data_IF_034481429774
#
_entry.id   IF_034481429774
#
_cell.length_a   1.000
_cell.length_b   1.000
_cell.length_c   1.000
_cell.angle_alpha   90.00
_cell.angle_beta   90.00
_cell.angle_gamma   90.00
#
_symmetry.space_group_name_H-M   'P 1'
#
loop_
_entity.id
_entity.type
_entity.pdbx_description
1 polymer ?
#
# COMPACT_ATOMS: atom_id res chain seq x y z
N UNK A 1 13.88 -21.63 -3.32
CA UNK A 1 13.01 -21.70 -2.53
C UNK A 1 11.99 -20.51 -2.92
N UNK A 2 11.18 -20.89 -3.39
CA UNK A 2 9.87 -19.84 -3.15
C UNK A 2 9.62 -18.81 -2.35
N UNK A 3 10.23 -17.78 -2.24
CA UNK A 3 9.80 -17.33 -1.18
C UNK A 3 8.34 -16.93 -0.97
N UNK A 4 7.65 -17.45 0.28
CA UNK A 4 5.65 -17.35 0.53
C UNK A 4 5.48 -16.53 1.40
N UNK A 5 6.37 -15.33 1.49
CA UNK A 5 6.29 -14.37 2.73
C UNK A 5 5.09 -13.08 1.63
N UNK A 6 4.14 -12.99 2.03
CA UNK A 6 3.10 -12.18 1.62
C UNK A 6 2.96 -11.11 2.47
N UNK A 7 2.39 -9.94 2.00
CA UNK A 7 2.19 -8.35 2.91
C UNK A 7 0.56 -7.67 2.63
N UNK A 8 0.29 -7.34 3.53
CA UNK A 8 -1.11 -6.46 3.32
C UNK A 8 -0.68 -4.85 3.47
N UNK A 9 -1.32 -4.13 2.59
CA UNK A 9 0.10 -2.66 3.03
C UNK A 9 -1.84 -2.57 3.01
N UNK A 10 -1.51 -1.22 3.99
CA UNK A 10 -2.72 -0.02 4.34
C UNK A 10 -2.72 1.25 3.48
N UNK A 11 -3.10 1.58 2.55
CA UNK A 11 -2.74 1.92 1.45
C UNK A 11 -3.50 3.60 1.29
N UNK A 12 -3.30 4.56 1.71
CA UNK A 12 -3.78 6.24 1.92
C UNK A 12 -3.62 6.44 0.48
N UNK A 13 -2.98 6.35 0.11
CA UNK A 13 -1.99 7.19 -1.48
C UNK A 13 -0.93 8.05 -1.18
N UNK A 14 -0.93 8.61 0.47
CA UNK A 14 0.35 9.37 0.54
C UNK A 14 1.53 9.25 0.72
N UNK A 15 2.52 10.29 0.46
CA UNK A 15 3.79 9.43 0.58
C UNK A 15 4.08 8.48 1.21
N UNK A 16 3.96 8.72 2.94
CA UNK A 16 4.76 7.28 3.83
C UNK A 16 3.62 5.94 3.11
N UNK A 17 2.58 5.93 2.97
CA UNK A 17 1.84 4.23 2.35
C UNK A 17 1.92 3.88 1.28
N UNK A 18 2.69 5.05 0.25
CA UNK A 18 3.06 4.59 -1.02
C UNK A 18 4.78 4.05 -0.30
N UNK A 19 5.87 4.97 0.22
CA UNK A 19 6.75 4.52 1.00
C UNK A 19 7.14 2.67 1.23
N UNK A 20 5.95 2.80 1.73
CA UNK A 20 5.46 1.38 2.47
C UNK A 20 5.33 0.41 1.15
N UNK A 21 4.62 0.60 0.33
CA UNK A 21 4.09 0.07 -0.55
C UNK A 21 5.39 -0.13 -2.06
N UNK A 22 6.18 0.41 -1.90
CA UNK A 22 7.25 0.47 -3.05
C UNK A 22 7.99 -0.51 -2.22
N UNK A 23 8.86 -0.40 -0.70
CA UNK A 23 9.44 -1.44 0.58
C UNK A 23 9.09 -3.36 0.06
N UNK A 24 7.29 -2.93 0.40
CA UNK A 24 7.04 -4.13 0.24
C UNK A 24 6.56 -4.74 -0.85
N UNK A 25 6.79 -4.19 -2.20
CA UNK A 25 7.15 -4.87 -3.71
C UNK A 25 8.23 -5.52 -3.99
N UNK A 26 9.54 -4.81 -3.25
CA UNK A 26 10.73 -5.02 -3.35
C UNK A 26 10.96 -6.37 -2.21
N UNK A 27 10.25 -7.02 -1.85
CA UNK A 27 10.47 -7.64 -0.30
C UNK A 27 9.79 -9.15 -0.05
N UNK A 28 8.33 -8.57 -0.97
CA UNK A 28 7.35 -9.91 -0.67
C UNK A 28 6.93 -10.17 -1.70
N UNK A 29 6.64 -11.67 -2.23
CA UNK A 29 5.84 -12.16 -3.40
C UNK A 29 4.70 -12.35 -3.77
N UNK A 30 3.55 -11.39 -2.60
CA UNK A 30 2.46 -11.16 -2.85
C UNK A 30 2.11 -9.97 -2.05
N UNK A 31 1.57 -9.27 -2.56
CA UNK A 31 1.64 -7.83 -1.97
C UNK A 31 -0.02 -7.54 -2.11
N UNK A 32 -0.80 -7.04 -1.00
CA UNK A 32 -2.51 -6.67 -1.54
C UNK A 32 -2.29 -5.53 -0.62
N UNK A 33 -3.60 -4.55 -1.27
CA UNK A 33 -3.36 -3.07 -0.56
C UNK A 33 -5.32 -2.88 -0.23
N UNK A 34 -5.13 -2.04 0.97
CA UNK A 34 -6.15 -2.06 1.88
C UNK A 34 -6.57 -0.35 2.02
N UNK A 35 -7.31 -0.21 1.60
CA UNK A 35 -7.75 1.55 1.63
C UNK A 35 -8.95 1.63 2.36
N UNK A 36 -9.12 2.75 3.50
CA UNK A 36 -10.42 3.11 4.04
C UNK A 36 -10.74 3.98 4.02
N UNK A 37 -11.92 4.44 3.25
CA UNK A 37 -12.57 5.75 3.11
C UNK A 37 -13.50 6.07 4.52
N UNK A 38 -13.25 6.99 5.09
CA UNK A 38 -13.11 7.59 5.89
C UNK A 38 -14.09 8.88 6.00
N UNK A 39 -14.32 9.37 4.83
CA UNK A 39 -14.59 10.77 4.40
C UNK A 39 -13.57 11.45 4.27
N UNK A 40 -12.53 11.39 3.98
CA UNK A 40 -11.34 11.97 4.40
C UNK A 40 -11.42 13.69 3.26
N UNK A 41 -11.58 14.95 3.27
CA UNK A 41 -12.15 16.35 2.90
C UNK A 41 -11.10 16.40 1.54
N UNK A 42 -10.04 15.72 1.62
CA UNK A 42 -8.97 16.15 0.30
C UNK A 42 -9.38 14.96 -0.81
N UNK A 43 -10.27 15.01 -1.70
CA UNK A 43 -10.45 13.98 -2.93
C UNK A 43 -9.35 14.38 -3.82
N UNK A 44 -8.72 15.10 -3.89
CA UNK A 44 -7.72 15.51 -4.88
C UNK A 44 -5.97 14.52 -4.38
N UNK A 45 -5.91 14.02 -4.04
CA UNK A 45 -4.64 12.78 -4.04
C UNK A 45 -4.66 11.71 -5.03
N UNK A 46 -5.42 11.89 -5.99
CA UNK A 46 -5.61 11.26 -6.91
C UNK A 46 -5.36 11.55 -8.35
N UNK A 47 -4.74 12.95 -8.57
CA UNK A 47 -4.56 13.66 -10.01
C UNK A 47 -3.25 13.46 -9.73
#
# INVERSE_FOLDING_TARGET
MTDSRTALVLFSGGQDSTVCLAHALATYSHVETVGFDYGQTHLIELE
#
